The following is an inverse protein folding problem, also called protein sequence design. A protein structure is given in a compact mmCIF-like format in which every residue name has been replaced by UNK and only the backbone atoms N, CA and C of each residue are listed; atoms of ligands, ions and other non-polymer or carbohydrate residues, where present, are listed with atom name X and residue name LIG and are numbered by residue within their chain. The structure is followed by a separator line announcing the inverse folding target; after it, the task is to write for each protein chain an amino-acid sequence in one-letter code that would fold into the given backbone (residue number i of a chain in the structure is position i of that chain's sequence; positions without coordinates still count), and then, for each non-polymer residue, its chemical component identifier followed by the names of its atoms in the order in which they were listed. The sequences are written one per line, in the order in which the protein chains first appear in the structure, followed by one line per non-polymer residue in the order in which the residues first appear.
data_IF_965462018603
#
_entry.id   IF_965462018603
#
_cell.length_a   1.000
_cell.length_b   1.000
_cell.length_c   1.000
_cell.angle_alpha   90.00
_cell.angle_beta   90.00
_cell.angle_gamma   90.00
#
_symmetry.space_group_name_H-M   'P 1'
#
loop_
_entity.id
_entity.type
_entity.pdbx_description
1 polymer ?
#
# COMPACT_ATOMS: atom_id res chain seq x y z
N UNK A 1 -3.15 -6.45 8.24
CA UNK A 1 -2.78 -7.50 6.93
C UNK A 1 -3.63 -7.84 6.38
N UNK A 2 -4.43 -8.56 6.93
CA UNK A 2 -5.71 -9.91 6.56
C UNK A 2 -6.54 -8.91 5.60
N UNK A 3 -7.34 -8.20 6.62
CA UNK A 3 -8.21 -7.13 5.63
C UNK A 3 -8.24 -5.90 4.79
N UNK A 4 -6.59 -5.88 4.84
CA UNK A 4 -6.46 -4.92 3.43
C UNK A 4 -5.85 -5.90 2.31
N UNK A 5 -5.85 -7.06 2.53
CA UNK A 5 -5.92 -8.18 1.55
C UNK A 5 -7.57 -8.54 0.82
N UNK A 6 -8.34 -8.71 1.69
CA UNK A 6 -9.40 -8.85 1.15
C UNK A 6 -10.30 -7.42 0.22
N UNK A 7 -10.03 -6.21 0.88
CA UNK A 7 -10.46 -5.47 0.07
C UNK A 7 -9.67 -5.09 -1.25
N UNK A 8 -8.38 -5.16 -1.60
CA UNK A 8 -7.65 -5.16 -2.93
C UNK A 8 -8.08 -6.67 -3.77
N UNK A 9 -8.35 -7.75 -3.17
CA UNK A 9 -8.80 -8.90 -3.51
C UNK A 9 -10.26 -9.08 -4.14
N UNK A 10 -10.86 -7.93 -3.43
CA UNK A 10 -12.50 -7.84 -3.43
C UNK A 10 -12.63 -7.04 -4.74
N UNK A 11 -11.94 -5.79 -4.91
CA UNK A 11 -11.94 -5.18 -6.10
C UNK A 11 -10.94 -5.69 -7.42
N UNK A 12 -10.32 -6.48 -7.63
CA UNK A 12 -9.86 -7.43 -8.30
C UNK A 12 -11.04 -8.21 -9.09
N UNK A 13 -11.67 -8.85 -8.32
CA UNK A 13 -12.45 -9.87 -8.64
C UNK A 13 -14.01 -9.23 -9.09
N UNK A 14 -13.88 -7.90 -8.82
CA UNK A 14 -15.16 -6.97 -9.11
C UNK A 14 -14.87 -6.78 -10.69
N UNK A 15 -13.56 -5.79 -10.20
CA UNK A 15 -13.13 -5.90 -12.47
C UNK A 15 -12.51 -6.88 -13.40
N UNK A 16 -12.43 -7.70 -12.56
CA UNK A 16 -11.80 -8.97 -13.88
C UNK A 16 -12.47 -10.77 -13.45
N UNK A 17 -13.86 -10.23 -12.38
CA UNK A 17 -14.64 -11.71 -12.19
C UNK A 17 -14.41 -12.79 -13.17
N UNK A 18 -14.82 -12.59 -14.54
CA UNK A 18 -14.96 -13.87 -15.23
C UNK A 18 -13.56 -13.87 -16.37
N UNK A 19 -13.45 -12.46 -16.38
CA UNK A 19 -11.95 -12.46 -17.81
C UNK A 19 -10.65 -12.83 -16.87
N UNK A 20 -10.14 -13.35 -16.31
CA UNK A 20 -9.06 -13.68 -15.54
C UNK A 20 -9.47 -14.61 -14.88
N UNK A 21 -8.30 -15.69 -14.93
CA UNK A 21 -8.15 -17.01 -14.33
C UNK A 21 -7.68 -16.63 -12.47
N UNK A 22 -8.15 -17.60 -11.53
CA UNK A 22 -7.90 -16.86 -9.99
C UNK A 22 -6.43 -16.38 -9.63
N UNK A 23 -5.34 -17.58 -10.65
CA UNK A 23 -3.92 -17.66 -10.43
C UNK A 23 -3.44 -15.84 -11.24
N UNK A 24 -4.01 -15.61 -12.31
CA UNK A 24 -3.70 -14.31 -12.79
C UNK A 24 -4.24 -12.93 -11.98
N UNK A 25 -5.47 -13.33 -10.98
CA UNK A 25 -5.82 -12.35 -10.32
C UNK A 25 -4.83 -12.73 -8.87
N UNK A 26 -4.66 -13.26 -8.15
CA UNK A 26 -3.75 -13.91 -6.98
C UNK A 26 -1.95 -13.31 -7.53
N UNK A 27 -1.88 -12.86 -8.56
CA UNK A 27 -0.67 -12.57 -9.28
C UNK A 27 -0.95 -10.91 -9.42
N UNK A 28 -2.22 -10.40 -9.79
CA UNK A 28 -1.74 -8.74 -9.36
C UNK A 28 -2.22 -8.11 -8.04
N UNK A 29 -2.87 -8.93 -7.26
CA UNK A 29 -2.73 -8.92 -5.90
C UNK A 29 -1.70 -8.72 -5.15
N UNK A 30 -0.66 -9.70 -5.54
CA UNK A 30 0.61 -9.94 -4.79
C UNK A 30 1.68 -8.92 -5.89
N UNK A 31 1.44 -8.21 -6.70
CA UNK A 31 2.11 -7.13 -7.16
C UNK A 31 1.35 -5.93 -6.60
N UNK A 32 0.51 -5.56 -6.69
CA UNK A 32 -0.32 -4.61 -5.26
C UNK A 32 0.13 -3.97 -3.96
N UNK A 33 0.51 -5.70 -3.28
CA UNK A 33 0.89 -5.63 -2.28
C UNK A 33 2.44 -5.47 -2.03
N UNK A 34 3.19 -6.03 -3.25
CA UNK A 34 4.90 -6.33 -2.48
C UNK A 34 5.32 -5.81 -4.33
N UNK A 35 5.18 -4.47 -4.60
CA UNK A 35 5.91 -4.40 -6.00
C UNK A 35 6.58 -4.16 -6.49
N UNK A 36 7.99 -4.49 -5.34
CA UNK A 36 9.44 -4.45 -5.62
C UNK A 36 9.68 -5.60 -5.67
N UNK A 37 9.28 -6.41 -4.76
CA UNK A 37 10.01 -8.30 -4.64
C UNK A 37 8.79 -9.07 -5.95
N UNK A 38 7.95 -8.44 -6.39
CA UNK A 38 7.37 -8.93 -7.34
C UNK A 38 8.13 -8.59 -8.78
N UNK A 39 8.43 -7.57 -8.78
CA UNK A 39 8.80 -7.06 -9.86
C UNK A 39 10.61 -7.41 -9.93
N UNK A 40 11.32 -7.79 -9.00
CA UNK A 40 12.86 -8.64 -8.27
C UNK A 40 12.28 -9.96 -9.25
N UNK A 41 11.48 -10.34 -9.18
CA UNK A 41 10.50 -12.12 -9.41
C UNK A 41 10.60 -12.13 -10.94
N UNK A 42 9.82 -11.58 -11.47
CA UNK A 42 9.16 -10.94 -12.87
C UNK A 42 10.12 -11.07 -13.73
N UNK A 43 11.40 -10.24 -13.23
CA UNK A 43 12.83 -10.13 -14.19
C UNK A 43 13.70 -11.05 -14.19
N UNK A 44 13.53 -12.09 -13.58
CA UNK A 44 14.23 -13.32 -13.08
C UNK A 44 13.84 -14.45 -14.30
N UNK A 45 12.84 -14.25 -14.46
CA UNK A 45 11.78 -15.21 -15.13
C UNK A 45 11.41 -14.94 -16.31
N UNK A 46 10.68 -13.74 -16.59
CA UNK A 46 9.83 -13.50 -17.97
C UNK A 46 10.58 -12.73 -19.02
N UNK A 47 10.40 -13.70 -20.25
CA UNK A 47 11.38 -13.29 -21.61
C UNK A 47 10.92 -12.52 -22.19
N UNK A 48 9.74 -11.84 -22.36
CA UNK A 48 9.27 -10.56 -23.00
C UNK A 48 8.55 -9.75 -21.47
N UNK A 49 9.51 -8.93 -21.30
CA UNK A 49 9.15 -7.83 -20.56
C UNK A 49 8.39 -6.96 -20.56
N UNK A 50 8.38 -6.69 -22.02
CA UNK A 50 7.83 -5.49 -22.48
C UNK A 50 6.54 -5.39 -22.91
N UNK A 51 5.95 -6.89 -22.91
CA UNK A 51 4.67 -7.33 -23.05
C UNK A 51 3.61 -7.29 -21.69
N UNK A 52 4.57 -8.05 -21.06
CA UNK A 52 3.93 -8.27 -19.41
C UNK A 52 3.70 -6.81 -18.67
N UNK A 53 4.83 -5.50 -19.06
CA UNK A 53 4.77 -4.25 -18.59
C UNK A 53 3.47 -3.86 -19.34
N UNK A 54 2.98 -3.73 -20.55
CA UNK A 54 1.99 -3.27 -21.28
C UNK A 54 0.89 -3.99 -21.00
N UNK A 55 0.55 -5.49 -20.52
CA UNK A 55 -0.54 -6.22 -19.80
C UNK A 55 -0.73 -5.75 -18.32
N UNK A 56 0.38 -5.63 -17.62
CA UNK A 56 0.34 -5.30 -16.54
C UNK A 56 -0.01 -3.74 -15.93
N UNK A 57 0.35 -2.77 -16.51
CA UNK A 57 0.15 -1.42 -16.56
C UNK A 57 -1.50 -1.29 -16.89
N UNK A 58 -1.97 -1.80 -17.98
CA UNK A 58 -3.38 -2.09 -18.69
C UNK A 58 -4.56 -2.34 -17.16
N UNK A 59 -4.01 -3.54 -16.78
CA UNK A 59 -4.86 -3.94 -15.34
C UNK A 59 -4.47 -3.19 -14.39
N UNK A 60 -3.33 -2.62 -13.78
CA UNK A 60 -2.96 -1.84 -12.65
C UNK A 60 -4.07 -0.48 -12.98
N UNK A 61 -3.82 0.30 -13.80
CA UNK A 61 -5.14 1.17 -14.52
C UNK A 61 -6.57 1.09 -14.35
N UNK A 62 -6.68 0.64 -14.65
CA UNK A 62 -8.07 -0.08 -14.66
C UNK A 62 -8.30 -0.65 -13.02
N UNK A 63 -7.60 -1.06 -12.66
CA UNK A 63 -8.15 -1.18 -10.98
C UNK A 63 -7.85 -0.10 -10.10
N UNK A 64 -6.72 1.05 -10.61
CA UNK A 64 -6.89 2.10 -10.36
C UNK A 64 -7.77 3.24 -10.27
N UNK A 65 -8.50 2.89 -11.36
CA UNK A 65 -9.74 3.92 -11.99
C UNK A 65 -10.33 3.31 -10.78
N UNK A 66 -10.83 2.13 -10.68
CA UNK A 66 -12.01 1.25 -9.87
C UNK A 66 -12.18 2.02 -8.45
N UNK A 67 -11.03 2.14 -8.14
CA UNK A 67 -10.75 2.53 -6.09
C UNK A 67 -10.62 3.93 -6.66
N UNK A 68 -9.86 4.51 -7.50
CA UNK A 68 -10.61 6.01 -7.31
C UNK A 68 -12.16 6.88 -7.99
N UNK A 69 -12.64 6.10 -8.02
CA UNK A 69 -14.01 6.40 -8.89
C UNK A 69 -14.78 6.46 -7.64
N UNK A 70 -14.75 6.57 -6.56
CA UNK A 70 -15.01 6.64 -5.04
C UNK A 70 -14.95 7.78 -4.61
N UNK A 71 -13.93 8.54 -4.78
CA UNK A 71 -13.57 9.42 -4.19
C UNK A 71 -13.80 10.89 -5.19
N UNK A 72 -13.54 11.88 -4.30
CA UNK A 72 -13.68 12.86 -5.08
C UNK A 72 -12.56 13.26 -5.59
N UNK A 73 -12.14 14.32 -6.99
CA UNK A 73 -11.11 14.05 -7.98
C UNK A 73 -9.69 14.90 -7.00
N UNK A 74 -10.18 16.36 -5.62
CA UNK A 74 -9.75 16.56 -4.77
C UNK A 74 -8.86 15.68 -3.89
N UNK A 75 -9.67 14.54 -3.27
CA UNK A 75 -8.94 13.90 -2.61
C UNK A 75 -7.77 12.63 -3.41
N UNK A 76 -8.46 12.31 -4.62
CA UNK A 76 -7.47 11.60 -5.80
C UNK A 76 -6.18 12.63 -5.95
N UNK A 77 -6.38 13.70 -6.24
CA UNK A 77 -5.18 14.63 -6.60
C UNK A 77 -4.02 14.70 -5.11
N UNK A 78 -4.64 14.82 -4.13
CA UNK A 78 -3.65 14.80 -3.31
C UNK A 78 -3.26 13.75 -2.71
N UNK A 79 -3.99 12.21 -3.18
CA UNK A 79 -2.64 11.06 -3.06
C UNK A 79 -2.07 10.73 -3.89
N UNK A 80 -2.23 11.58 -4.83
CA UNK A 80 -0.46 11.03 -6.24
C UNK A 80 0.26 11.34 -5.98
N UNK A 81 1.35 10.33 -6.29
CA UNK A 81 2.61 10.62 -6.43
C UNK A 81 3.25 12.03 -7.19
N UNK A 82 3.64 12.40 -6.36
CA UNK A 82 4.62 13.58 -7.14
C UNK A 82 4.86 13.70 -8.76
N UNK A 83 5.81 12.75 -8.69
CA UNK A 83 6.73 12.36 -9.52
C UNK A 83 5.71 11.86 -10.98
N UNK A 84 4.54 11.19 -10.81
CA UNK A 84 3.61 10.70 -11.67
C UNK A 84 2.40 11.44 -11.62
N UNK A 85 2.31 12.54 -10.94
CA UNK A 85 0.50 13.04 -10.33
C UNK A 85 0.23 13.07 -12.03
N UNK A 86 0.73 13.92 -13.04
CA UNK A 86 0.16 14.23 -13.76
C UNK A 86 -0.58 13.33 -15.29
N UNK A 87 0.18 12.09 -15.10
CA UNK A 87 0.03 11.10 -16.46
C UNK A 87 -1.05 10.36 -15.81
N UNK A 88 -0.77 10.04 -14.11
CA UNK A 88 -1.98 9.27 -13.32
C UNK A 88 -3.25 10.06 -13.38
N UNK A 89 -3.42 10.96 -13.46
CA UNK A 89 -3.97 12.09 -13.61
C UNK A 89 -5.18 12.08 -14.77
N UNK A 90 -4.22 12.19 -15.99
CA UNK A 90 -4.75 11.52 -17.29
C UNK A 90 -5.85 10.56 -17.34
N UNK A 91 -4.59 9.57 -16.97
CA UNK A 91 -5.20 8.12 -17.02
C UNK A 91 -6.62 7.58 -16.29
N UNK A 92 -6.64 8.21 -15.30
CA UNK A 92 -7.59 8.21 -13.96
C UNK A 92 -9.00 8.90 -14.75
N UNK A 93 -8.72 10.22 -15.66
CA UNK A 93 -10.39 11.11 -15.48
C UNK A 93 -10.45 11.26 -16.79
N UNK A 94 -9.63 10.55 -17.68
CA UNK A 94 -10.61 10.27 -19.24
C UNK A 94 -11.97 9.56 -19.15
N UNK A 95 -12.89 10.04 -19.97
CA UNK A 95 -14.20 9.27 -19.72
C UNK A 95 -14.15 8.03 -21.14
N UNK A 96 -14.86 6.91 -20.49
CA UNK A 96 -14.71 6.16 -21.53
C UNK A 96 -15.60 6.08 -22.89
N UNK A 97 -16.11 6.86 -22.89
CA UNK A 97 -17.13 7.14 -23.82
C UNK A 97 -16.01 8.10 -25.04
N UNK A 98 -15.14 7.69 -25.31
CA UNK A 98 -14.19 8.30 -26.58
C UNK A 98 -13.74 7.23 -27.19
N UNK A 99 -13.86 7.45 -28.53
CA UNK A 99 -13.71 6.12 -29.32
C UNK A 99 -12.26 6.06 -29.65
N UNK A 100 -11.38 6.62 -29.34
CA UNK A 100 -9.66 6.22 -29.31
C UNK A 100 -8.96 6.20 -27.89
N UNK A 101 -9.71 6.12 -26.73
CA UNK A 101 -9.25 6.34 -25.78
C UNK A 101 -8.13 5.19 -25.23
N UNK A 102 -8.55 3.89 -25.32
CA UNK A 102 -7.67 2.95 -25.02
C UNK A 102 -5.92 3.29 -26.26
N UNK A 103 -6.17 3.41 -27.35
CA UNK A 103 -5.16 4.04 -28.18
C UNK A 103 -4.04 5.24 -27.37
N UNK A 104 -4.91 5.96 -27.02
CA UNK A 104 -4.25 7.50 -26.49
C UNK A 104 -3.99 6.56 -25.17
N UNK A 105 -4.33 5.83 -23.99
CA UNK A 105 -3.97 5.01 -23.00
C UNK A 105 -2.34 4.10 -23.26
N UNK A 106 -2.34 3.45 -24.58
CA UNK A 106 -1.66 2.34 -25.53
C UNK A 106 0.37 3.53 -25.77
N UNK A 107 -0.87 4.52 -25.82
CA UNK A 107 0.76 5.52 -26.58
C UNK A 107 1.68 5.73 -25.05
N UNK A 108 0.39 6.35 -24.05
CA UNK A 108 1.34 6.52 -22.85
C UNK A 108 1.72 5.54 -22.10
N UNK A 109 1.12 4.06 -22.32
CA UNK A 109 1.97 2.98 -21.33
C UNK A 109 3.45 2.57 -22.38
N UNK A 110 3.01 2.67 -23.67
CA UNK A 110 4.47 2.31 -24.53
C UNK A 110 5.43 3.69 -24.49
N UNK A 111 4.93 4.97 -23.82
CA UNK A 111 6.40 5.70 -23.50
C UNK A 111 6.65 5.54 -22.12
N UNK A 112 6.02 5.08 -21.44
CA UNK A 112 6.79 4.91 -19.97
C UNK A 112 7.91 3.65 -20.00
N UNK A 113 7.29 2.56 -20.88
CA UNK A 113 8.01 1.19 -21.22
C UNK A 113 9.44 1.79 -21.93
N UNK A 114 9.30 2.99 -22.72
CA UNK A 114 10.51 2.38 -23.76
C UNK A 114 11.51 4.30 -23.07
N UNK A 115 11.04 4.73 -22.41
CA UNK A 115 11.76 5.33 -21.01
C UNK A 115 12.17 4.79 -19.92
N UNK A 116 12.33 3.17 -20.05
CA UNK A 116 12.51 2.67 -18.98
C UNK A 116 12.19 3.02 -17.09
N UNK A 117 10.90 3.35 -17.64
CA UNK A 117 10.52 4.10 -15.93
C UNK A 117 8.99 3.46 -15.96
N UNK A 118 8.96 1.76 -16.16
CA UNK A 118 8.06 0.99 -16.14
C UNK A 118 7.59 0.99 -14.68
N UNK A 119 9.04 0.25 -14.13
CA UNK A 119 8.75 -0.29 -12.66
C UNK A 119 8.51 0.97 -11.45
N UNK A 120 8.78 2.07 -11.74
CA UNK A 120 8.68 3.33 -10.55
C UNK A 120 7.43 3.32 -11.22
N UNK A 121 6.32 3.38 -12.05
CA UNK A 121 5.35 3.70 -12.61
C UNK A 121 4.25 2.41 -11.80
N UNK A 122 4.88 1.81 -11.91
CA UNK A 122 3.84 0.46 -10.95
C UNK A 122 3.81 0.27 -10.05
N UNK A 123 5.12 0.69 -9.09
CA UNK A 123 5.20 0.90 -7.74
C UNK A 123 4.24 2.16 -7.24
N UNK A 124 4.23 3.03 -8.00
CA UNK A 124 3.83 4.54 -8.00
C UNK A 124 2.31 4.12 -8.08
N UNK A 125 1.52 3.10 -9.13
CA UNK A 125 0.17 2.89 -9.34
C UNK A 125 0.05 2.02 -7.83
N UNK A 126 0.63 0.53 -7.61
CA UNK A 126 0.52 -0.16 -6.49
C UNK A 126 0.15 0.70 -5.22
N UNK A 127 1.25 1.67 -5.13
CA UNK A 127 0.94 2.42 -3.57
C UNK A 127 -0.35 3.39 -3.43
N UNK A 128 -0.66 4.10 -4.96
CA UNK A 128 -1.66 4.65 -4.81
C UNK A 128 -3.06 3.88 -4.26
N UNK A 129 -2.89 2.67 -5.26
CA UNK A 129 -3.86 1.85 -5.40
C UNK A 129 -4.36 1.58 -3.14
N UNK A 130 -3.22 0.73 -3.14
CA UNK A 130 -2.91 0.69 -1.94
C UNK A 130 -3.87 1.78 -0.73
N UNK A 131 -3.51 2.61 -0.84
CA UNK A 131 -3.82 4.04 -0.19
C UNK A 131 -5.05 5.00 -0.31
N UNK A 132 -5.35 4.34 -1.46
CA UNK A 132 -7.11 4.88 -1.94
C UNK A 132 -7.98 4.02 -1.53
N UNK A 133 -7.60 2.70 -1.56
CA UNK A 133 -8.24 1.04 -0.84
C UNK A 133 -8.45 1.46 0.80
N UNK A 134 -7.29 1.64 1.33
CA UNK A 134 -7.71 1.78 2.92
C UNK A 134 -7.58 3.43 3.25
N UNK A 135 -8.43 4.47 3.73
CA UNK A 135 -8.52 5.69 3.85
C UNK A 135 -7.87 5.62 5.18
N UNK A 136 -8.12 5.61 6.18
CA UNK A 136 -8.08 5.38 7.30
C UNK A 136 -7.79 4.27 7.82
N UNK A 137 -6.27 4.07 8.49
CA UNK A 137 -5.93 3.09 9.46
C UNK A 137 -6.36 2.87 11.08
N UNK A 138 -7.02 2.16 11.27
CA UNK A 138 -7.92 2.23 13.14
C UNK A 138 -7.01 0.88 13.93
N UNK A 139 -5.92 1.82 14.91
CA UNK A 139 -5.05 0.83 15.42
C UNK A 139 -5.51 0.72 17.07
N UNK A 140 -6.13 -0.74 17.62
CA UNK A 140 -6.81 -1.14 18.49
C UNK A 140 -5.72 -0.93 19.93
N UNK A 141 -4.70 -0.72 20.05
CA UNK A 141 -3.52 -0.13 21.05
C UNK A 141 -3.09 -1.79 21.40
N UNK A 142 -2.36 -1.57 22.71
CA UNK A 142 -1.32 -2.56 22.87
C UNK A 142 -0.16 -2.70 21.81
N UNK A 143 0.37 -1.89 21.24
CA UNK A 143 1.40 -1.87 21.09
C UNK A 143 2.88 -2.52 21.40
N UNK A 144 2.40 -1.85 22.60
CA UNK A 144 3.83 -1.98 23.55
C UNK A 144 3.59 -3.29 24.93
N UNK A 145 3.00 -3.94 24.22
CA UNK A 145 2.10 -5.00 25.19
C UNK A 145 3.61 -6.40 25.01
N UNK A 146 3.64 -7.20 24.40
CA UNK A 146 4.87 -8.25 24.59
C UNK A 146 5.93 -8.87 23.88
N UNK A 147 5.09 -8.10 22.42
CA UNK A 147 5.99 -8.32 20.98
C UNK A 147 7.10 -7.66 20.68
N UNK A 148 7.93 -8.22 20.14
CA UNK A 148 9.73 -7.41 19.69
C UNK A 148 9.66 -6.02 18.96
N UNK A 149 10.16 -5.01 19.59
CA UNK A 149 10.25 -4.24 18.82
C UNK A 149 9.16 -3.02 18.16
N UNK A 150 8.71 -2.74 19.13
CA UNK A 150 7.37 -1.82 18.77
C UNK A 150 7.71 -0.50 17.95
N UNK A 151 8.52 -0.36 17.89
CA UNK A 151 8.96 1.08 17.84
C UNK A 151 8.81 0.94 16.92
N UNK A 152 9.68 -0.22 15.63
CA UNK A 152 9.08 -0.28 14.47
C UNK A 152 8.11 -0.32 13.53
N UNK A 153 6.89 -0.95 14.67
CA UNK A 153 5.17 -0.29 14.36
C UNK A 153 5.05 1.15 14.67
N UNK A 154 5.70 1.63 15.37
CA UNK A 154 5.46 3.48 15.21
C UNK A 154 5.98 3.67 14.60
N UNK A 155 7.14 3.60 13.80
CA UNK A 155 7.69 4.22 12.89
C UNK A 155 6.70 3.93 11.13
N UNK A 156 6.68 2.86 11.30
CA UNK A 156 5.55 2.64 10.03
C UNK A 156 4.08 3.68 9.88
N UNK A 157 3.48 3.45 11.57
CA UNK A 157 2.56 4.11 11.55
C UNK A 157 2.54 5.62 11.45
N UNK A 158 3.92 6.20 11.84
CA UNK A 158 3.78 7.48 11.63
C UNK A 158 3.98 7.87 10.33
N UNK A 159 4.78 7.03 9.66
CA UNK A 159 4.71 7.15 7.84
C UNK A 159 3.32 7.07 7.37
N UNK A 160 2.54 6.33 8.09
CA UNK A 160 1.43 5.88 7.34
C UNK A 160 0.58 6.96 7.09
N UNK A 161 -0.17 7.12 6.08
CA UNK A 161 -0.87 8.55 5.30
C UNK A 161 -1.97 8.96 6.65
N UNK A 162 -2.95 8.09 6.92
CA UNK A 162 -4.33 8.75 8.05
C UNK A 162 -3.90 7.48 8.55
N UNK A 163 -4.06 7.72 10.17
CA UNK A 163 -4.34 6.78 11.07
C UNK A 163 -4.50 7.08 12.52
N UNK A 164 -5.19 6.60 12.79
CA UNK A 164 -5.98 6.82 14.66
C UNK A 164 -5.47 5.56 15.26
N UNK A 165 -5.48 6.34 16.57
CA UNK A 165 -4.95 5.11 17.76
C UNK A 165 -6.09 5.29 19.19
N UNK A 166 -6.42 4.38 19.58
CA UNK A 166 -6.73 3.60 20.75
C UNK A 166 -5.74 3.28 21.31
N UNK A 167 -5.41 3.47 22.61
CA UNK A 167 -4.28 2.97 23.57
C UNK A 167 -4.29 1.77 23.92
N UNK A 168 -4.25 1.16 24.31
CA UNK A 168 -4.12 -0.09 25.13
C UNK A 168 -3.50 -0.11 26.63
N UNK A 169 -3.83 -0.68 27.73
CA UNK A 169 -3.26 -0.68 29.02
C UNK A 169 -1.75 -0.84 29.01
N UNK A 170 -1.17 -1.01 28.29
CA UNK A 170 0.24 -1.44 28.19
C UNK A 170 0.83 0.18 27.41
N UNK A 171 0.12 0.45 26.13
CA UNK A 171 0.92 1.43 25.41
C UNK A 171 0.44 3.04 26.86
N UNK A 172 -0.04 2.71 27.09
CA UNK A 172 -0.40 3.82 28.46
C UNK A 172 0.88 3.71 29.47
N UNK A 173 1.14 2.50 30.00
CA UNK A 173 2.20 2.10 30.87
C UNK A 173 3.25 2.98 30.47
N UNK A 174 4.04 2.81 28.76
CA UNK A 174 5.03 3.02 28.21
C UNK A 174 5.03 4.76 28.03
N UNK A 175 3.40 5.35 27.86
CA UNK A 175 3.43 6.30 27.94
C UNK A 175 3.43 7.25 29.68
N UNK A 176 3.44 6.64 30.64
CA UNK A 176 3.70 6.88 31.65
C UNK A 176 4.79 6.74 32.29
N UNK A 177 5.37 5.95 31.49
CA UNK A 177 7.40 5.81 31.70
C UNK A 177 7.72 7.29 30.88
N UNK A 178 8.00 7.42 29.60
CA UNK A 178 8.30 8.17 29.07
C UNK A 178 7.90 9.70 29.81
N UNK A 179 6.99 9.97 30.46
CA UNK A 179 6.53 10.80 31.33
C UNK A 179 6.98 11.51 32.91
N UNK A 180 7.88 10.34 33.16
CA UNK A 180 9.00 9.95 34.21
C UNK A 180 8.11 9.85 35.31
N UNK A 181 6.85 8.94 35.27
CA UNK A 181 6.68 7.61 35.99
C UNK A 181 6.91 6.51 36.75
N UNK A 182 7.60 7.16 37.60
CA UNK A 182 8.56 5.83 38.50
C UNK A 182 7.88 4.64 38.45
N UNK A 183 6.37 4.59 39.02
CA UNK A 183 5.49 3.49 39.03
C UNK A 183 5.54 2.82 37.56
N UNK A 184 5.15 3.34 36.83
CA UNK A 184 5.19 3.21 35.08
C UNK A 184 6.33 2.47 34.97
N UNK A 185 7.31 3.39 34.87
CA UNK A 185 8.88 2.75 34.45
C UNK A 185 9.18 1.36 35.30
N UNK A 186 9.12 0.99 36.38
CA UNK A 186 9.09 -0.41 37.33
C UNK A 186 8.13 -1.42 36.62
N UNK A 187 6.92 -1.16 36.18
CA UNK A 187 6.63 -1.95 35.60
C UNK A 187 7.09 -2.15 33.93
N UNK A 188 6.94 -1.65 33.03
CA UNK A 188 7.42 -1.43 31.83
C UNK A 188 8.60 -2.74 32.02
N UNK A 189 9.46 -1.96 33.00
CA UNK A 189 11.26 -2.72 33.45
C UNK A 189 10.71 -4.37 33.73
N UNK A 190 9.29 -4.74 34.39
CA UNK A 190 9.30 -5.31 34.87
C UNK A 190 8.32 -6.44 33.84
N UNK A 191 7.86 -6.05 33.40
CA UNK A 191 7.49 -6.40 32.20
C UNK A 191 7.98 -6.88 30.93
N UNK A 192 8.99 -5.96 30.98
CA UNK A 192 10.25 -6.28 29.00
C UNK A 192 11.33 -7.32 29.58
N UNK A 193 11.54 -7.56 30.88
CA UNK A 193 12.39 -8.52 31.48
C UNK A 193 11.47 -9.81 32.18
N UNK A 194 10.50 -10.08 31.75
CA UNK A 194 9.54 -11.13 32.21
C UNK A 194 9.10 -11.79 30.51
N UNK A 195 9.19 -10.79 29.85
CA UNK A 195 9.10 -11.42 28.26
C UNK A 195 10.15 -11.66 27.20
N UNK A 196 11.16 -11.11 27.94
CA UNK A 196 12.99 -11.09 27.43
C UNK A 196 12.70 -9.90 26.10
N UNK A 197 12.15 -8.82 26.57
CA UNK A 197 12.04 -7.66 25.25
C UNK A 197 12.92 -6.85 25.98
N UNK A 198 13.91 -6.49 26.66
CA UNK A 198 15.02 -5.50 26.64
C UNK A 198 15.18 -4.63 25.67
N UNK A 199 15.80 -5.00 24.55
CA UNK A 199 15.96 -4.34 23.68
C UNK A 199 15.16 -3.21 22.97
N UNK A 200 13.83 -2.97 23.46
CA UNK A 200 13.16 -1.75 23.44
C UNK A 200 13.57 -0.68 24.14
N UNK A 201 14.21 -0.94 25.12
CA UNK A 201 14.49 0.19 26.22
C UNK A 201 16.20 0.00 26.35
N UNK A 202 16.92 -0.47 25.28
CA UNK A 202 18.29 -0.55 24.93
C UNK A 202 18.56 0.51 23.87
N UNK A 203 17.30 0.64 22.92
CA UNK A 203 17.81 1.27 21.68
C UNK A 203 17.30 2.78 22.18
#
# INVERSE_FOLDING_TARGET
RRQRQMCIRDRVNEIFGHTLRESEKKEICTLIYYPEQKLDLVKAVETDLDDWYVITLNQLVRVCQNVSSKYTRSKVRKSLPKEFSYIIQELLHENSMVPNKQAYINVIISTIISTRRADDFIIALCNLIQRLTIDTLHVLGDIFDRGPAPHRIMDILCDYHNFDVQWGNHDILWMGAAAGNDCCMANVLRLAMRYGNLAALED
#
